data_IF_966695114660
#
_entry.id   IF_966695114660
#
_cell.length_a   1.000
_cell.length_b   1.000
_cell.length_c   1.000
_cell.angle_alpha   90.00
_cell.angle_beta   90.00
_cell.angle_gamma   90.00
#
_symmetry.space_group_name_H-M   'P 1'
#
loop_
_entity.id
_entity.type
_entity.pdbx_description
1 polymer ?
#
# COMPACT_ATOMS: atom_id res chain seq x y z
N UNK A 1 -9.53 -22.68 -12.19
CA UNK A 1 -9.13 -22.07 -10.80
C UNK A 1 -8.36 -20.58 -10.95
N UNK A 2 -9.24 -20.04 -10.26
CA UNK A 2 -9.15 -17.89 -10.37
C UNK A 2 -8.36 -17.69 -9.66
N UNK A 3 -6.65 -17.58 -10.36
CA UNK A 3 -5.43 -17.49 -9.58
C UNK A 3 -5.68 -16.28 -9.32
N UNK A 4 -5.41 -15.65 -7.76
CA UNK A 4 -5.86 -14.45 -6.93
C UNK A 4 -4.56 -13.67 -6.57
N UNK A 5 -4.38 -12.64 -7.33
CA UNK A 5 -2.60 -11.84 -7.10
C UNK A 5 -2.64 -12.06 -5.59
N UNK A 6 -3.84 -12.03 -4.17
CA UNK A 6 -3.25 -11.95 -2.74
C UNK A 6 -2.86 -13.47 -2.40
N UNK A 7 -3.00 -14.76 -3.09
CA UNK A 7 -2.45 -15.91 -2.38
C UNK A 7 -1.60 -16.11 -3.21
N UNK A 8 -1.05 -17.34 -2.49
CA UNK A 8 0.63 -18.03 -3.54
C UNK A 8 0.09 -19.02 -4.28
N UNK A 9 0.86 -18.85 -5.43
CA UNK A 9 0.57 -19.84 -6.72
C UNK A 9 2.10 -20.12 -6.90
N UNK A 10 2.50 -20.71 -6.16
CA UNK A 10 3.94 -20.80 -6.59
C UNK A 10 4.32 -22.09 -7.89
N UNK A 11 3.15 -22.79 -8.36
CA UNK A 11 3.40 -23.31 -9.34
C UNK A 11 3.05 -22.79 -10.67
N UNK A 12 2.93 -21.44 -10.84
CA UNK A 12 2.65 -20.47 -12.04
C UNK A 12 3.95 -20.12 -12.40
N UNK A 13 3.85 -20.68 -13.90
CA UNK A 13 5.04 -20.07 -14.43
C UNK A 13 5.42 -18.55 -14.42
N UNK A 14 6.81 -18.36 -14.40
CA UNK A 14 7.36 -16.62 -14.53
C UNK A 14 6.79 -16.29 -15.54
N UNK A 15 6.62 -15.07 -15.69
CA UNK A 15 6.70 -14.44 -16.93
C UNK A 15 7.12 -13.18 -16.37
N UNK A 16 8.21 -12.84 -17.02
CA UNK A 16 8.53 -11.31 -16.56
C UNK A 16 8.16 -10.39 -17.56
N UNK A 17 7.74 -9.02 -17.08
CA UNK A 17 8.00 -7.99 -17.98
C UNK A 17 8.90 -6.55 -17.19
N UNK A 18 8.97 -5.52 -18.12
CA UNK A 18 9.46 -4.69 -17.86
C UNK A 18 9.06 -3.78 -18.24
N UNK A 19 9.09 -2.36 -17.98
CA UNK A 19 8.64 -1.22 -17.90
C UNK A 19 8.70 -0.03 -17.22
N UNK A 20 8.52 1.23 -17.45
CA UNK A 20 8.65 2.39 -16.75
C UNK A 20 7.77 3.46 -16.79
N UNK A 21 7.89 4.20 -15.19
CA UNK A 21 6.61 4.75 -14.87
C UNK A 21 6.65 5.74 -13.87
N UNK A 22 6.54 7.34 -14.48
CA UNK A 22 7.11 8.10 -13.24
C UNK A 22 6.11 8.26 -12.19
N UNK A 23 6.46 8.25 -10.54
CA UNK A 23 5.98 8.63 -9.79
C UNK A 23 6.58 9.91 -9.15
N UNK A 24 5.55 10.95 -8.81
CA UNK A 24 6.43 11.88 -7.71
C UNK A 24 7.66 12.50 -8.40
N UNK A 25 7.49 12.77 -9.78
CA UNK A 25 8.36 13.41 -10.74
C UNK A 25 9.78 12.74 -10.67
N UNK A 26 9.94 10.95 -10.19
CA UNK A 26 10.75 10.19 -10.23
C UNK A 26 10.64 9.34 -11.26
N UNK A 27 11.71 8.78 -12.07
CA UNK A 27 11.29 8.00 -12.85
C UNK A 27 11.97 6.77 -12.04
N UNK A 28 10.47 5.50 -12.29
CA UNK A 28 11.43 4.28 -12.20
C UNK A 28 11.08 2.76 -13.06
N UNK A 29 12.10 2.22 -13.01
CA UNK A 29 12.32 0.94 -14.00
C UNK A 29 11.35 -0.18 -13.01
N UNK A 30 10.09 -0.40 -13.53
CA UNK A 30 9.70 -1.71 -12.88
C UNK A 30 10.03 -3.24 -13.48
N UNK A 31 10.37 -4.37 -12.72
CA UNK A 31 9.82 -5.62 -13.02
C UNK A 31 8.78 -6.19 -12.54
N UNK A 32 7.32 -6.70 -12.94
CA UNK A 32 6.78 -7.58 -12.61
C UNK A 32 6.65 -9.07 -13.22
N UNK A 33 5.52 -9.96 -12.83
CA UNK A 33 5.54 -11.30 -13.26
C UNK A 33 4.41 -11.31 -13.16
N UNK A 34 3.89 -13.02 -13.49
CA UNK A 34 3.13 -13.45 -13.65
C UNK A 34 2.62 -13.52 -12.11
N UNK A 35 1.17 -13.11 -11.68
CA UNK A 35 0.70 -13.48 -10.83
C UNK A 35 0.41 -12.62 -9.22
N UNK A 36 1.27 -11.40 -10.01
CA UNK A 36 0.62 -10.07 -9.05
C UNK A 36 0.00 -8.87 -9.74
N UNK A 37 -0.77 -8.32 -9.37
CA UNK A 37 -1.65 -7.14 -9.37
C UNK A 37 -0.79 -6.35 -10.29
N UNK A 38 -2.00 -5.36 -11.74
CA UNK A 38 -1.52 -4.44 -12.47
C UNK A 38 0.05 -4.75 -12.98
N UNK A 39 -0.02 -5.57 -13.37
CA UNK A 39 1.56 -6.38 -13.91
C UNK A 39 1.98 -5.50 -15.16
N UNK A 40 0.97 -4.50 -15.94
CA UNK A 40 1.53 -3.83 -17.31
C UNK A 40 1.46 -2.12 -16.78
N UNK A 41 1.18 -2.07 -15.78
CA UNK A 41 1.35 -0.48 -15.23
C UNK A 41 0.82 -0.15 -13.93
N UNK A 42 1.31 0.83 -13.22
CA UNK A 42 0.85 1.35 -11.73
C UNK A 42 -0.86 1.39 -11.84
N UNK A 43 -1.79 0.72 -11.04
CA UNK A 43 -2.85 0.82 -10.76
C UNK A 43 -3.04 2.15 -10.65
N UNK A 44 -4.30 2.52 -11.28
CA UNK A 44 -4.68 3.63 -11.48
C UNK A 44 -5.42 4.06 -9.50
N UNK A 45 -5.75 3.60 -9.28
CA UNK A 45 -5.68 3.53 -7.89
C UNK A 45 -4.68 4.28 -6.83
N UNK A 46 -4.15 3.57 -7.33
CA UNK A 46 -2.80 3.59 -6.49
C UNK A 46 -1.71 4.92 -7.00
N UNK A 47 -2.21 5.31 -8.07
CA UNK A 47 -1.57 6.62 -8.47
C UNK A 47 -2.06 7.90 -7.90
N UNK A 48 -2.97 7.86 -7.64
CA UNK A 48 -3.94 8.81 -7.26
C UNK A 48 -3.76 8.91 -5.56
N UNK A 49 -3.86 7.61 -4.83
CA UNK A 49 -3.41 7.81 -3.64
C UNK A 49 -1.93 8.22 -3.52
N UNK A 50 -0.89 7.63 -3.72
CA UNK A 50 0.40 8.67 -4.42
C UNK A 50 0.59 9.99 -4.61
N UNK A 51 -0.40 10.36 -5.21
CA UNK A 51 -0.57 11.80 -5.47
C UNK A 51 -0.94 12.94 -4.58
N UNK A 52 -1.98 11.94 -3.68
CA UNK A 52 -2.21 12.70 -2.90
C UNK A 52 -2.08 12.39 -1.61
N UNK A 53 -1.00 11.81 -1.23
CA UNK A 53 -0.45 11.49 0.05
C UNK A 53 0.40 13.00 0.43
N UNK A 54 0.10 13.83 1.81
CA UNK A 54 0.66 14.39 2.34
C UNK A 54 1.68 14.26 3.54
N UNK A 55 3.26 14.24 3.17
CA UNK A 55 4.37 14.31 4.72
C UNK A 55 4.33 14.84 5.43
N UNK A 56 3.95 16.45 5.30
CA UNK A 56 3.95 17.29 6.03
C UNK A 56 3.05 17.78 7.61
N UNK A 57 2.18 16.74 7.25
CA UNK A 57 0.89 16.70 8.67
C UNK A 57 1.96 15.84 9.13
N UNK A 58 1.99 14.49 8.91
CA UNK A 58 2.60 13.71 9.76
C UNK A 58 3.71 13.74 10.75
N UNK A 59 3.21 13.07 11.86
CA UNK A 59 4.08 13.09 12.92
C UNK A 59 5.67 13.29 12.62
N UNK A 60 7.19 14.22 13.25
CA UNK A 60 8.08 14.42 13.34
C UNK A 60 8.64 12.80 13.03
N UNK A 61 8.67 11.93 14.18
CA UNK A 61 9.14 10.33 13.79
C UNK A 61 8.41 9.36 13.40
N UNK A 62 8.59 8.20 13.29
CA UNK A 62 7.89 7.35 12.78
C UNK A 62 7.86 7.19 11.21
N UNK A 63 8.34 6.11 10.59
CA UNK A 63 8.35 5.12 9.17
C UNK A 63 6.77 5.34 8.47
N UNK A 64 6.93 4.88 7.67
CA UNK A 64 5.50 4.87 6.98
C UNK A 64 5.52 2.72 6.72
N UNK A 65 4.07 2.28 6.44
CA UNK A 65 3.73 1.54 6.16
C UNK A 65 2.91 0.84 5.11
N UNK A 66 3.53 -0.07 4.11
CA UNK A 66 2.40 -0.21 2.83
C UNK A 66 2.16 -1.80 2.79
N UNK A 67 0.67 -1.74 3.31
CA UNK A 67 0.05 -3.13 3.18
C UNK A 67 -0.76 -3.81 1.98
N UNK A 68 0.13 -4.32 2.15
CA UNK A 68 -0.24 -5.17 0.32
C UNK A 68 0.26 -4.40 -0.55
N UNK A 69 1.83 -4.58 -0.74
CA UNK A 69 2.83 -3.30 -1.05
C UNK A 69 3.02 -3.98 -2.53
N UNK A 70 2.44 -5.37 -3.12
CA UNK A 70 2.55 -5.93 -4.62
C UNK A 70 4.32 -5.90 -5.06
N UNK A 71 4.23 -5.50 -5.76
CA UNK A 71 5.72 -5.38 -6.91
C UNK A 71 6.16 -3.73 -6.01
N UNK A 72 5.59 -3.19 -5.65
CA UNK A 72 6.51 -1.87 -4.47
C UNK A 72 6.08 -0.74 -5.18
N UNK A 73 5.57 -0.26 -5.81
CA UNK A 73 5.15 0.99 -6.36
C UNK A 73 4.58 2.01 -5.73
N UNK A 74 3.73 2.07 -4.48
CA UNK A 74 3.35 3.02 -3.50
C UNK A 74 4.45 3.07 -2.29
N UNK A 75 5.30 2.24 -2.07
CA UNK A 75 6.67 2.42 -0.69
C UNK A 75 7.73 2.34 -1.26
N UNK A 76 7.97 2.22 -2.58
CA UNK A 76 9.11 2.65 -3.16
C UNK A 76 8.98 4.23 -3.57
N UNK A 77 7.57 4.87 -4.20
CA UNK A 77 7.61 6.18 -4.43
C UNK A 77 7.68 7.38 -3.40
N UNK A 78 6.89 6.52 -2.13
CA UNK A 78 7.21 7.52 -0.80
C UNK A 78 8.64 7.57 -0.08
N UNK A 79 9.16 6.23 -0.23
CA UNK A 79 10.64 5.93 0.10
C UNK A 79 11.44 7.01 -0.29
N UNK A 80 11.78 7.09 -1.66
CA UNK A 80 12.16 7.96 -2.54
C UNK A 80 12.16 9.23 -2.40
N UNK A 81 10.42 9.75 -2.43
CA UNK A 81 10.49 11.14 -2.88
C UNK A 81 10.60 12.03 -0.97
N UNK A 82 10.32 11.47 0.18
CA UNK A 82 10.45 11.76 1.37
C UNK A 82 11.26 11.60 2.39
N UNK A 83 12.30 10.47 2.23
CA UNK A 83 13.57 9.87 2.75
C UNK A 83 13.22 9.34 3.91
N UNK A 84 11.78 8.93 4.43
CA UNK A 84 11.48 8.54 5.26
C UNK A 84 11.79 7.07 4.89
N UNK A 85 12.16 5.95 6.37
CA UNK A 85 12.00 4.53 6.02
C UNK A 85 10.52 4.21 5.75
N UNK A 86 10.44 3.41 4.95
CA UNK A 86 9.41 2.32 4.90
C UNK A 86 9.11 0.85 4.65
N UNK A 87 8.22 0.47 5.87
CA UNK A 87 8.18 -1.23 5.87
C UNK A 87 7.01 -1.46 4.73
N UNK A 88 7.57 -2.04 3.74
CA UNK A 88 6.65 -2.94 2.91
C UNK A 88 5.99 -4.32 2.87
N UNK A 89 5.23 -4.41 3.21
CA UNK A 89 4.34 -6.09 3.21
C UNK A 89 3.17 -6.57 2.42
N UNK A 90 3.77 -7.95 2.28
CA UNK A 90 2.69 -8.61 1.46
C UNK A 90 2.38 -9.82 2.02
N UNK A 91 1.17 -10.53 1.66
CA UNK A 91 1.15 -11.97 1.96
C UNK A 91 1.84 -13.07 0.60
N UNK A 92 1.90 -12.40 -0.40
CA UNK A 92 2.29 -12.86 -1.51
C UNK A 92 4.20 -12.95 -2.10
N UNK A 93 4.85 -14.16 -1.54
CA UNK A 93 6.13 -14.27 -1.49
C UNK A 93 6.78 -13.74 -2.93
N UNK A 94 5.68 -13.89 -3.78
CA UNK A 94 6.28 -13.36 -5.51
C UNK A 94 6.66 -11.88 -5.46
N UNK A 95 5.47 -11.46 -4.56
CA UNK A 95 5.39 -9.76 -5.15
C UNK A 95 6.20 -9.15 -4.35
N UNK A 96 7.08 -9.77 -2.94
CA UNK A 96 7.85 -9.24 -2.08
C UNK A 96 9.22 -9.59 -2.74
N UNK A 97 10.03 -10.93 -3.67
CA UNK A 97 10.74 -10.76 -4.30
C UNK A 97 10.83 -9.88 -5.71
N UNK A 98 9.84 -9.47 -5.98
CA UNK A 98 9.57 -8.53 -7.02
C UNK A 98 9.50 -6.91 -6.81
N UNK A 99 9.25 -6.76 -5.46
CA UNK A 99 9.30 -5.51 -4.59
C UNK A 99 10.75 -5.13 -4.17
N UNK A 100 11.56 -6.17 -3.72
CA UNK A 100 13.13 -6.40 -3.58
C UNK A 100 13.80 -5.90 -4.28
N UNK A 101 13.50 -6.60 -5.69
CA UNK A 101 14.23 -6.43 -7.03
C UNK A 101 13.92 -5.09 -7.26
N UNK A 102 12.79 -4.50 -7.39
CA UNK A 102 12.43 -3.17 -8.04
C UNK A 102 13.40 -1.98 -6.93
N UNK A 103 13.32 -2.47 -5.73
CA UNK A 103 13.94 -1.51 -4.57
C UNK A 103 15.62 -1.50 -4.99
N UNK A 104 16.28 -2.52 -5.51
CA UNK A 104 17.32 -2.30 -5.81
C UNK A 104 17.70 -1.93 -7.22
N UNK A 105 16.87 -1.81 -8.16
CA UNK A 105 16.98 -1.56 -9.50
C UNK A 105 16.83 0.18 -9.43
N UNK A 106 16.23 0.41 -8.66
CA UNK A 106 15.72 2.00 -8.56
C UNK A 106 16.74 2.63 -7.43
N UNK A 107 17.82 1.82 -6.79
CA UNK A 107 18.14 2.01 -5.77
C UNK A 107 18.16 2.92 -4.52
N UNK A 108 16.62 2.60 -4.07
CA UNK A 108 15.74 2.73 -3.15
C UNK A 108 16.33 2.26 -1.88
N UNK A 109 16.80 2.44 -1.03
CA UNK A 109 17.78 1.59 -0.17
C UNK A 109 16.84 1.95 1.39
N UNK A 110 16.01 2.72 1.72
CA UNK A 110 15.44 2.66 2.85
C UNK A 110 14.33 2.16 3.26
N UNK A 111 14.01 0.64 2.67
CA UNK A 111 12.90 0.28 2.91
C UNK A 111 13.28 -1.21 3.09
N UNK A 112 11.87 -1.97 4.33
CA UNK A 112 12.04 -3.08 4.44
C UNK A 112 11.31 -3.65 4.16
N UNK A 113 11.50 -4.67 3.16
CA UNK A 113 10.34 -5.61 2.50
C UNK A 113 10.53 -6.84 2.86
N UNK A 114 9.44 -7.51 3.11
CA UNK A 114 9.40 -9.00 4.26
C UNK A 114 7.79 -9.32 3.74
N UNK A 115 7.42 -10.27 3.68
CA UNK A 115 6.17 -11.05 4.00
C UNK A 115 5.59 -10.61 5.21
N UNK A 116 4.22 -10.95 5.49
CA UNK A 116 3.48 -10.66 6.40
C UNK A 116 1.93 -10.86 6.10
N UNK A 117 0.99 -12.03 6.85
CA UNK A 117 -0.01 -11.98 6.73
C UNK A 117 -0.90 -10.47 7.48
N UNK A 118 -0.98 -9.23 6.41
CA UNK A 118 -1.59 -8.11 7.10
C UNK A 118 -0.68 -7.37 8.07
N UNK A 119 -1.02 -7.56 9.66
CA UNK A 119 -0.17 -7.13 10.99
C UNK A 119 0.40 -8.00 11.26
N UNK A 120 0.73 -9.50 11.01
CA UNK A 120 0.77 -10.45 11.99
C UNK A 120 2.75 -10.24 12.13
N UNK A 121 3.33 -10.24 11.04
CA UNK A 121 4.60 -9.60 11.07
C UNK A 121 5.20 -8.08 11.10
N UNK A 122 5.47 -7.19 12.03
CA UNK A 122 5.66 -5.93 11.63
C UNK A 122 7.23 -5.97 12.64
N UNK A 123 7.93 -4.78 11.93
CA UNK A 123 9.65 -4.70 12.28
C UNK A 123 9.83 -3.28 13.17
N UNK A 124 8.88 -2.38 12.62
CA UNK A 124 9.16 -0.80 12.61
C UNK A 124 8.08 -0.03 13.32
N UNK A 125 7.10 -0.68 14.07
CA UNK A 125 5.94 -0.18 14.97
C UNK A 125 6.64 0.97 16.29
N UNK A 126 5.77 2.29 16.28
CA UNK A 126 5.00 2.60 15.47
C UNK A 126 4.62 3.63 14.32
N UNK A 127 3.97 3.77 13.32
CA UNK A 127 4.35 4.34 12.34
C UNK A 127 3.73 5.85 12.39
N UNK A 128 4.55 6.31 11.56
CA UNK A 128 4.00 8.10 11.06
C UNK A 128 2.75 7.81 10.32
N UNK A 129 2.30 6.76 9.03
CA UNK A 129 1.42 6.72 8.55
C UNK A 129 1.56 5.09 7.81
N UNK A 130 0.27 4.50 7.67
CA UNK A 130 -0.19 3.54 6.81
C UNK A 130 -1.06 3.19 5.84
N UNK A 131 -0.77 2.92 4.80
CA UNK A 131 -1.06 3.34 3.32
C UNK A 131 -1.67 1.74 3.28
N UNK A 132 -2.49 1.64 2.41
CA UNK A 132 -3.02 0.38 1.30
C UNK A 132 -4.19 0.64 0.73
N UNK A 133 -3.69 -0.07 -0.80
CA UNK A 133 -4.52 -0.58 -1.60
C UNK A 133 -5.30 -1.50 -1.38
N UNK A 134 -6.35 -2.02 -0.06
CA UNK A 134 -6.12 -3.44 -0.40
C UNK A 134 -6.90 -4.26 -1.26
N UNK A 135 -6.56 -5.79 -0.99
CA UNK A 135 -7.25 -6.78 -1.72
C UNK A 135 -8.60 -6.74 -1.76
N UNK A 136 -9.83 -5.88 -2.68
CA UNK A 136 -10.75 -6.41 -2.22
C UNK A 136 -11.53 -7.50 -2.73
N UNK A 137 -10.86 -8.32 -3.90
CA UNK A 137 -11.24 -9.30 -4.08
C UNK A 137 -10.88 -10.73 -2.86
N UNK A 138 -9.88 -10.09 -1.93
CA UNK A 138 -10.22 -10.91 -0.52
C UNK A 138 -11.34 -10.82 0.10
N UNK A 139 -12.09 -10.38 0.18
CA UNK A 139 -13.35 -9.80 0.79
C UNK A 139 -13.48 -9.11 2.19
N UNK A 140 -14.53 -8.59 2.24
CA UNK A 140 -14.82 -7.39 3.35
C UNK A 140 -13.99 -7.77 4.86
N UNK A 141 -13.82 -8.85 5.20
CA UNK A 141 -13.12 -8.96 5.95
C UNK A 141 -11.65 -8.72 6.37
N UNK A 142 -10.80 -9.07 5.41
CA UNK A 142 -9.73 -8.95 5.49
C UNK A 142 -9.46 -7.40 5.05
N UNK A 143 -10.09 -6.92 3.85
CA UNK A 143 -10.50 -4.97 4.36
C UNK A 143 -10.57 -4.18 5.61
N UNK A 144 -11.73 -5.26 6.20
CA UNK A 144 -12.20 -4.64 7.57
C UNK A 144 -10.73 -4.69 8.26
N UNK A 145 -9.88 -6.12 8.42
CA UNK A 145 -8.80 -5.68 9.56
C UNK A 145 -7.52 -5.43 9.02
N UNK A 146 -7.32 -4.62 7.75
CA UNK A 146 -6.71 -3.49 7.65
C UNK A 146 -6.83 -2.27 7.89
N UNK A 147 -7.90 -2.07 8.21
CA UNK A 147 -8.86 -0.68 9.07
C UNK A 147 -8.86 -0.72 10.23
N UNK A 148 -9.45 -1.75 10.98
CA UNK A 148 -9.40 -1.81 12.25
C UNK A 148 -8.23 -1.97 12.77
N UNK A 149 -7.22 -2.71 12.86
CA UNK A 149 -5.70 -2.97 13.09
C UNK A 149 -4.95 -1.70 13.01
N UNK A 150 -4.72 -0.87 12.03
CA UNK A 150 -4.30 0.16 11.78
C UNK A 150 -4.23 1.36 13.04
N UNK A 151 -5.08 1.28 13.84
CA UNK A 151 -5.09 2.18 14.67
C UNK A 151 -3.99 2.32 16.04
N UNK A 152 -3.73 1.11 16.50
CA UNK A 152 -3.01 1.07 17.83
C UNK A 152 -1.77 0.93 17.00
N UNK A 153 -1.62 1.13 15.51
CA UNK A 153 -0.06 0.95 15.16
C UNK A 153 0.53 2.03 14.63
N UNK A 154 -0.69 3.12 14.76
CA UNK A 154 -0.02 4.53 14.49
C UNK A 154 0.80 5.53 15.83
N UNK A 155 1.40 6.00 15.70
CA UNK A 155 1.84 7.33 16.36
C UNK A 155 0.65 8.62 16.44
N UNK A 156 0.24 8.89 17.41
CA UNK A 156 -0.49 10.08 18.33
C UNK A 156 -0.39 11.18 16.40
N UNK A 157 -1.37 11.51 16.39
CA UNK A 157 -0.93 12.64 14.86
C UNK A 157 -1.00 11.88 13.46
N UNK A 158 -0.37 10.13 13.37
CA UNK A 158 -0.54 9.09 12.55
C UNK A 158 -1.55 9.20 11.54
N UNK A 159 -1.32 9.02 10.26
CA UNK A 159 -3.03 9.04 9.63
C UNK A 159 -2.72 7.07 8.95
N UNK A 160 -3.57 6.96 8.61
CA UNK A 160 -4.32 5.47 7.79
C UNK A 160 -4.98 6.46 6.07
N UNK A 161 -4.35 5.84 5.62
CA UNK A 161 -4.47 6.07 3.85
C UNK A 161 -5.12 5.10 3.06
N UNK A 162 -5.90 5.27 2.23
CA UNK A 162 -6.23 3.58 1.54
C UNK A 162 -6.81 4.69 0.60
N UNK A 163 -6.86 3.61 -0.64
CA UNK A 163 -7.60 3.85 -1.63
C UNK A 163 -8.59 2.71 -2.05
N UNK A 164 -9.69 3.10 -2.76
CA UNK A 164 -10.57 2.25 -2.55
C UNK A 164 -12.31 2.98 -3.67
N UNK A 165 -12.35 1.87 -4.71
CA UNK A 165 -13.41 2.27 -5.69
C UNK A 165 -14.91 2.53 -4.72
N UNK A 166 -15.67 3.51 -4.94
CA UNK A 166 -16.72 3.30 -4.87
C UNK A 166 -17.67 2.35 -5.05
N UNK A 167 -17.74 1.44 -5.99
CA UNK A 167 -17.94 0.31 -6.34
C UNK A 167 -18.13 -0.84 -5.54
N UNK A 168 -16.65 -0.36 -4.59
CA UNK A 168 -16.40 -1.89 -4.07
C UNK A 168 -16.00 -1.57 -2.77
N UNK A 169 -17.00 -0.71 -1.88
CA UNK A 169 -17.12 -0.84 -0.98
C UNK A 169 -16.56 0.43 -0.25
N UNK A 170 -16.23 1.92 -0.94
CA UNK A 170 -15.71 2.78 -0.50
C UNK A 170 -16.99 3.07 1.25
N UNK A 171 -18.38 3.28 0.91
CA UNK A 171 -18.91 3.69 1.69
C UNK A 171 -19.14 3.34 2.78
N UNK A 172 -18.96 1.54 2.97
CA UNK A 172 -18.32 0.76 4.09
C UNK A 172 -17.29 0.98 4.81
N UNK A 173 -16.07 1.09 3.82
CA UNK A 173 -14.84 1.37 4.19
C UNK A 173 -14.53 2.82 5.45
N UNK A 174 -15.03 4.08 4.73
CA UNK A 174 -15.37 4.90 5.40
C UNK A 174 -16.22 4.92 6.71
N UNK A 175 -17.20 4.21 6.74
CA UNK A 175 -17.78 4.02 7.90
C UNK A 175 -17.20 3.63 9.11
N UNK A 176 -16.68 2.19 8.53
CA UNK A 176 -15.74 1.25 9.36
C UNK A 176 -13.81 1.89 9.96
N UNK A 177 -13.87 2.85 9.22
CA UNK A 177 -12.99 3.99 9.23
C UNK A 177 -12.83 4.91 10.58
N UNK A 178 -14.34 5.41 10.55
CA UNK A 178 -15.11 6.71 11.11
C UNK A 178 -15.04 6.08 12.70
N UNK A 179 -15.47 4.62 12.35
CA UNK A 179 -15.95 3.78 13.78
C UNK A 179 -15.03 3.43 14.59
N UNK A 180 -13.31 3.35 14.32
CA UNK A 180 -12.37 3.21 14.58
C UNK A 180 -11.47 4.06 15.39
N UNK A 181 -11.66 4.97 14.33
CA UNK A 181 -10.55 6.42 14.57
C UNK A 181 -11.54 7.56 15.13
N UNK A 182 -12.61 8.07 15.27
CA UNK A 182 -13.71 9.04 15.43
C UNK A 182 -13.79 9.97 13.84
N UNK A 183 -13.21 9.97 13.47
CA UNK A 183 -12.43 10.45 11.89
C UNK A 183 -12.49 9.86 10.74
N UNK A 184 -12.76 10.27 9.39
CA UNK A 184 -12.50 9.74 8.62
C UNK A 184 -12.99 10.82 7.48
N UNK A 185 -11.85 11.12 6.66
CA UNK A 185 -12.06 12.49 5.28
C UNK A 185 -12.00 11.78 3.92
N UNK A 186 -12.60 12.72 2.92
CA UNK A 186 -12.38 12.17 1.49
C UNK A 186 -11.55 12.65 0.88
N UNK A 187 -10.00 12.43 0.69
CA UNK A 187 -9.25 13.41 0.71
C UNK A 187 -9.34 13.90 -0.47
N UNK A 188 -9.60 13.02 -1.35
CA UNK A 188 -9.97 13.45 -3.19
C UNK A 188 -10.83 12.27 -3.68
N UNK A 189 -11.14 12.67 -4.80
CA UNK A 189 -12.12 11.49 -5.28
C UNK A 189 -11.24 11.15 -6.92
N UNK A 190 -11.50 10.34 -7.95
CA UNK A 190 -11.18 10.85 -9.22
C UNK A 190 -11.49 8.82 -10.14
N UNK A 191 -11.96 9.38 -11.06
CA UNK A 191 -13.01 8.53 -11.67
C UNK A 191 -12.86 6.93 -11.11
N UNK A 192 -13.80 7.62 -9.99
CA UNK A 192 -14.79 6.57 -9.05
C UNK A 192 -13.63 5.64 -7.89
N UNK A 193 -12.71 6.46 -7.77
CA UNK A 193 -11.75 5.88 -6.74
C UNK A 193 -11.77 6.96 -5.68
N UNK A 194 -11.88 6.88 -4.50
CA UNK A 194 -11.93 7.73 -3.27
C UNK A 194 -10.09 7.45 -2.20
N UNK A 195 -9.99 8.21 -2.21
CA UNK A 195 -8.65 8.27 -1.55
C UNK A 195 -9.58 8.70 0.24
N UNK A 196 -9.40 8.10 0.87
CA UNK A 196 -9.88 7.82 2.06
C UNK A 196 -8.30 8.38 3.62
N UNK A 197 -8.56 8.76 4.05
CA UNK A 197 -8.10 9.15 5.52
C UNK A 197 -8.52 9.38 6.65
N UNK A 198 -7.69 8.70 7.37
CA UNK A 198 -7.88 9.11 9.14
C UNK A 198 -6.78 9.27 9.59
N UNK A 199 -7.15 10.21 10.89
CA UNK A 199 -5.31 10.25 11.58
C UNK A 199 -6.01 10.10 13.62
N UNK A 200 -5.02 9.27 14.10
CA UNK A 200 -5.08 8.93 15.24
C UNK A 200 -4.90 9.90 15.99
N UNK A 201 -5.99 10.72 16.68
CA UNK A 201 -5.63 11.74 17.76
C UNK A 201 -5.10 11.44 19.05
#
# INVERSE_FOLDING_TARGET
MTNHYYTENPDLPHDYEEWDFTLLDRHFHFVTDSGVFSRDTVDYGSRVMIAAFDAEELPATGGILDVGCGYGPVGLALAAAYGRPVEMIDVNHRAIDLASRNAGRNQVTNVDIHVSNIYETLHHTPYAAILSNPPIRAGKEVVHEILSGAHELLLPGGTLTIVIQKKQGAPSAKKKMTEVFGNCEIVTKDKGYYILKSVKE
#
